data_IF_068338552815
#
_entry.id   IF_068338552815
#
_cell.length_a   1.000
_cell.length_b   1.000
_cell.length_c   1.000
_cell.angle_alpha   90.00
_cell.angle_beta   90.00
_cell.angle_gamma   90.00
#
_symmetry.space_group_name_H-M   'P 1'
#
loop_
_entity.id
_entity.type
_entity.pdbx_description
1 polymer ?
#
# COMPACT_ATOMS: atom_id res chain seq x y z
N UNK A 1 -71.00 3.53 30.48
CA UNK A 1 -69.66 3.43 30.23
C UNK A 1 -68.96 3.86 29.23
N UNK A 2 -68.95 5.70 29.62
CA UNK A 2 -68.08 6.35 28.38
C UNK A 2 -67.11 6.55 29.45
N UNK A 3 -66.75 6.21 30.86
CA UNK A 3 -65.45 6.56 31.62
C UNK A 3 -64.07 5.64 30.97
N UNK A 4 -64.64 4.38 30.68
CA UNK A 4 -63.50 3.39 29.97
C UNK A 4 -62.75 4.06 29.23
N UNK A 5 -63.49 4.31 28.21
CA UNK A 5 -62.73 5.31 26.99
C UNK A 5 -61.40 6.27 27.18
N UNK A 6 -61.85 6.85 28.14
CA UNK A 6 -61.44 7.93 28.49
C UNK A 6 -59.90 7.80 29.01
N UNK A 7 -59.59 7.06 29.86
CA UNK A 7 -58.67 6.37 30.47
C UNK A 7 -57.79 5.87 29.25
N UNK A 8 -58.19 4.73 28.51
CA UNK A 8 -57.50 4.70 27.36
C UNK A 8 -56.88 5.32 26.52
N UNK A 9 -57.97 6.44 26.27
CA UNK A 9 -57.40 7.70 25.19
C UNK A 9 -56.32 8.52 25.95
N UNK A 10 -55.98 8.46 27.46
CA UNK A 10 -54.20 9.14 27.88
C UNK A 10 -54.13 8.45 28.15
N UNK A 11 -53.98 7.21 28.19
CA UNK A 11 -53.17 6.06 27.63
C UNK A 11 -52.29 6.04 26.48
N UNK A 12 -52.38 6.49 25.29
CA UNK A 12 -52.75 6.19 23.66
C UNK A 12 -51.69 7.55 23.80
N UNK A 13 -52.15 8.87 24.35
CA UNK A 13 -51.36 9.88 24.17
C UNK A 13 -50.56 10.07 24.90
N UNK A 14 -50.10 9.18 26.42
CA UNK A 14 -49.14 9.24 27.29
C UNK A 14 -47.89 8.28 26.54
N UNK A 15 -48.42 7.43 25.19
CA UNK A 15 -47.25 5.97 25.02
C UNK A 15 -46.86 7.46 23.46
N UNK A 16 -47.97 8.25 22.55
CA UNK A 16 -47.47 8.95 21.56
C UNK A 16 -46.32 10.11 21.80
N UNK A 17 -46.50 10.23 23.36
CA UNK A 17 -46.23 11.65 23.34
C UNK A 17 -44.36 10.91 24.42
N UNK A 18 -43.80 9.62 24.49
CA UNK A 18 -43.30 8.85 24.82
C UNK A 18 -42.03 8.50 23.97
N UNK A 19 -43.31 7.93 22.73
CA UNK A 19 -42.23 7.61 20.92
C UNK A 19 -41.57 8.92 20.61
N UNK A 20 -42.96 9.96 20.41
CA UNK A 20 -41.97 11.58 20.63
C UNK A 20 -40.36 12.08 21.05
N UNK A 21 -40.48 11.90 22.30
CA UNK A 21 -39.14 12.40 23.24
C UNK A 21 -38.30 11.33 22.69
N UNK A 22 -38.75 10.06 22.28
CA UNK A 22 -37.72 8.66 22.01
C UNK A 22 -36.60 9.48 20.72
N UNK A 23 -37.26 9.30 20.05
CA UNK A 23 -37.53 10.22 18.49
C UNK A 23 -36.69 11.54 18.32
N UNK A 24 -37.04 12.50 19.67
CA UNK A 24 -36.32 13.73 19.10
C UNK A 24 -35.07 13.65 20.34
N UNK A 25 -34.75 12.80 21.10
CA UNK A 25 -33.66 12.81 22.22
C UNK A 25 -32.49 11.86 20.80
N UNK A 26 -32.99 11.29 19.83
CA UNK A 26 -32.14 10.12 19.12
C UNK A 26 -31.15 11.25 18.23
N UNK A 27 -32.42 12.34 17.90
CA UNK A 27 -32.08 13.53 16.52
C UNK A 27 -31.16 14.41 17.26
N UNK A 28 -31.46 14.88 18.79
CA UNK A 28 -30.38 15.40 19.16
C UNK A 28 -28.78 14.86 19.81
N UNK A 29 -29.11 13.97 19.78
CA UNK A 29 -27.79 13.09 19.85
C UNK A 29 -26.93 12.76 18.45
N UNK A 30 -27.61 12.49 17.11
CA UNK A 30 -27.31 12.75 16.06
C UNK A 30 -26.88 14.30 15.51
N UNK A 31 -27.26 15.21 16.03
CA UNK A 31 -26.77 16.52 15.76
C UNK A 31 -25.52 17.06 16.31
N UNK A 32 -25.54 16.36 17.86
CA UNK A 32 -24.17 16.22 18.94
C UNK A 32 -23.00 15.40 18.17
N UNK A 33 -23.34 14.42 17.21
CA UNK A 33 -22.63 13.72 16.58
C UNK A 33 -21.77 14.30 15.44
N UNK A 34 -22.94 14.83 14.32
CA UNK A 34 -22.34 15.43 13.60
C UNK A 34 -21.53 16.62 13.43
N UNK A 35 -21.85 17.84 14.72
CA UNK A 35 -21.04 18.95 15.05
C UNK A 35 -20.02 18.57 15.63
N UNK A 36 -19.70 17.27 16.27
CA UNK A 36 -18.85 16.86 16.74
C UNK A 36 -17.51 16.59 15.72
N UNK A 37 -17.74 15.69 15.07
CA UNK A 37 -16.85 15.27 13.85
C UNK A 37 -16.67 16.43 12.82
N UNK A 38 -17.58 17.71 12.72
CA UNK A 38 -17.02 18.50 11.86
C UNK A 38 -16.40 19.65 12.78
N UNK A 39 -16.27 19.82 14.23
CA UNK A 39 -15.31 19.90 15.11
C UNK A 39 -13.84 19.13 14.73
N UNK A 40 -13.86 18.03 14.70
CA UNK A 40 -12.37 16.90 14.96
C UNK A 40 -12.06 17.70 13.16
N UNK A 41 -12.97 17.54 12.20
CA UNK A 41 -12.32 17.82 10.73
C UNK A 41 -12.30 19.31 10.80
N UNK A 42 -12.82 20.58 10.91
CA UNK A 42 -12.08 21.61 11.10
C UNK A 42 -10.41 21.66 12.11
N UNK A 43 -10.42 20.82 13.23
CA UNK A 43 -9.13 20.83 13.91
C UNK A 43 -7.53 20.00 12.79
N UNK A 44 -8.70 19.04 12.80
CA UNK A 44 -7.58 18.28 12.02
C UNK A 44 -7.08 19.09 10.29
N UNK A 45 -8.02 19.75 9.68
CA UNK A 45 -7.38 20.54 8.36
C UNK A 45 -6.76 21.32 9.21
N UNK A 46 -6.66 22.18 9.90
CA UNK A 46 -6.01 22.88 11.40
C UNK A 46 -4.41 22.64 10.93
N UNK A 47 -4.60 21.58 11.88
CA UNK A 47 -3.44 21.03 12.30
C UNK A 47 -2.87 20.32 10.80
N UNK A 48 -3.17 20.26 9.83
CA UNK A 48 -2.44 20.37 8.77
C UNK A 48 -2.29 20.85 7.63
N UNK A 49 -2.94 22.18 7.81
CA UNK A 49 -2.02 23.65 7.66
C UNK A 49 -1.14 24.03 8.09
N UNK A 50 -1.40 23.68 9.74
CA UNK A 50 -0.27 24.63 10.52
C UNK A 50 1.47 23.58 9.89
N UNK A 51 1.28 22.28 9.50
CA UNK A 51 2.45 21.06 9.32
C UNK A 51 2.98 22.32 7.99
N UNK A 52 2.72 22.41 7.38
CA UNK A 52 2.86 22.46 5.88
C UNK A 52 3.26 24.08 5.88
N UNK A 53 2.60 24.66 6.80
CA UNK A 53 3.42 26.36 6.92
C UNK A 53 4.87 26.18 8.11
N UNK A 54 4.75 24.76 8.97
CA UNK A 54 6.15 25.15 9.75
C UNK A 54 6.68 24.33 8.90
N UNK A 55 6.68 23.58 7.72
CA UNK A 55 7.73 23.16 7.01
C UNK A 55 8.38 24.15 5.96
N UNK A 56 7.40 25.03 6.04
CA UNK A 56 7.74 26.12 5.03
C UNK A 56 8.89 27.44 5.68
N UNK A 57 8.34 26.98 7.06
CA UNK A 57 9.04 28.01 7.65
C UNK A 57 10.43 27.28 8.51
N UNK A 58 10.72 25.64 8.86
CA UNK A 58 11.95 25.18 9.17
C UNK A 58 13.25 25.18 7.89
N UNK A 59 12.11 25.76 7.08
CA UNK A 59 13.57 25.87 5.27
C UNK A 59 14.25 27.10 5.30
N UNK A 60 13.63 28.39 6.04
CA UNK A 60 13.87 29.71 6.00
C UNK A 60 14.98 29.58 7.14
N UNK A 61 14.79 28.91 7.86
CA UNK A 61 15.32 29.31 9.47
C UNK A 61 16.87 28.27 9.44
N UNK A 62 17.81 27.53 8.65
CA UNK A 62 18.87 27.15 8.35
C UNK A 62 20.04 28.29 7.77
N UNK A 63 19.42 28.84 7.37
CA UNK A 63 20.60 30.11 6.41
C UNK A 63 20.18 31.75 7.53
N UNK A 64 20.77 31.29 8.52
CA UNK A 64 21.39 32.92 9.71
C UNK A 64 21.50 32.65 11.18
N UNK A 65 22.70 31.91 11.05
CA UNK A 65 23.27 32.57 12.22
C UNK A 65 24.86 31.84 12.35
N UNK A 66 25.59 32.67 12.00
CA UNK A 66 27.62 32.76 11.99
C UNK A 66 28.05 33.95 11.83
N UNK A 67 28.19 35.02 12.21
CA UNK A 67 29.17 36.07 11.61
C UNK A 67 29.17 37.17 10.99
N UNK A 68 28.03 38.50 10.59
CA UNK A 68 28.52 39.42 10.24
C UNK A 68 29.18 40.51 10.49
N UNK A 69 29.51 40.29 11.89
CA UNK A 69 30.57 41.40 12.35
C UNK A 69 31.86 41.45 11.98
N UNK A 70 32.43 40.39 11.84
CA UNK A 70 33.79 40.10 11.28
C UNK A 70 34.24 40.27 9.77
N UNK A 71 32.95 40.30 8.93
CA UNK A 71 33.04 40.42 7.61
C UNK A 71 33.51 41.81 6.90
N UNK A 72 32.72 42.71 7.82
CA UNK A 72 32.55 44.45 7.75
C UNK A 72 34.29 44.61 7.65
N UNK A 73 34.47 44.25 8.82
CA UNK A 73 35.83 45.11 8.68
C UNK A 73 36.95 44.78 7.98
N UNK A 74 37.11 43.45 7.17
CA UNK A 74 38.24 43.06 6.04
C UNK A 74 37.57 43.56 4.88
N UNK A 75 36.30 44.30 4.23
CA UNK A 75 35.97 44.70 3.25
C UNK A 75 36.48 46.48 3.45
N UNK A 76 36.56 46.81 4.64
CA UNK A 76 37.06 48.59 4.69
C UNK A 76 38.58 48.57 4.87
N UNK A 77 39.36 47.79 4.54
CA UNK A 77 40.75 47.39 4.16
C UNK A 77 41.41 46.95 2.81
N UNK A 78 40.15 46.89 2.06
CA UNK A 78 41.03 47.32 0.28
C UNK A 78 40.80 48.13 -0.07
N UNK A 79 42.15 47.82 -0.77
CA UNK A 79 42.58 49.25 -1.88
C UNK A 79 41.21 48.97 -2.97
N UNK A 80 40.98 50.08 -3.43
CA UNK A 80 40.06 49.40 -5.12
C UNK A 80 41.03 49.60 -6.21
N UNK A 81 40.10 47.61 -7.03
CA UNK A 81 40.46 48.18 -8.16
C UNK A 81 40.47 47.91 -9.10
N UNK A 82 40.92 48.99 -10.30
CA UNK A 82 40.19 49.73 -11.44
C UNK A 82 39.15 48.62 -12.52
N UNK A 83 37.84 48.82 -12.42
CA UNK A 83 36.98 48.53 -12.82
C UNK A 83 37.30 48.12 -14.59
N UNK A 84 37.20 46.84 -14.92
CA UNK A 84 37.16 46.14 -16.33
C UNK A 84 35.81 45.95 -16.87
N UNK A 85 35.10 47.19 -17.58
CA UNK A 85 33.67 46.95 -17.79
C UNK A 85 33.21 45.71 -19.15
N UNK A 86 34.22 44.81 -19.24
CA UNK A 86 33.67 43.79 -20.20
C UNK A 86 33.21 42.47 -19.50
N UNK A 87 33.47 42.26 -17.76
CA UNK A 87 32.56 41.49 -17.34
C UNK A 87 31.21 41.68 -16.92
N UNK A 88 31.04 43.02 -16.81
CA UNK A 88 29.49 43.34 -16.48
C UNK A 88 28.13 43.05 -17.65
N UNK A 89 29.15 43.36 -18.92
CA UNK A 89 28.31 43.04 -19.82
C UNK A 89 27.92 41.18 -20.11
N UNK A 90 29.09 40.83 -20.05
CA UNK A 90 28.45 39.48 -20.36
C UNK A 90 27.77 38.56 -19.26
N UNK A 91 27.95 39.38 -17.84
CA UNK A 91 26.99 38.72 -16.94
C UNK A 91 25.44 39.15 -17.45
N UNK A 92 25.33 40.54 -18.07
CA UNK A 92 24.14 41.25 -18.46
C UNK A 92 23.34 40.14 -19.46
N UNK A 93 24.32 39.81 -19.78
CA UNK A 93 23.44 38.54 -21.51
C UNK A 93 23.86 37.20 -21.01
N UNK A 94 24.02 36.75 -20.03
CA UNK A 94 24.08 35.50 -19.27
C UNK A 94 22.71 35.50 -18.22
N UNK A 95 22.16 36.32 -17.94
CA UNK A 95 21.12 37.08 -16.97
C UNK A 95 20.07 37.43 -17.47
N UNK A 96 19.77 37.43 -18.99
CA UNK A 96 18.56 37.59 -19.25
C UNK A 96 17.32 36.21 -19.51
N UNK A 97 16.93 35.85 -18.19
CA UNK A 97 15.99 35.04 -18.12
C UNK A 97 15.21 34.42 -19.82
N UNK A 98 15.14 33.44 -19.84
CA UNK A 98 14.39 33.04 -21.12
C UNK A 98 12.93 33.16 -20.50
N UNK A 99 12.08 33.70 -21.47
CA UNK A 99 11.14 34.38 -21.83
C UNK A 99 9.82 33.44 -21.76
N UNK A 100 9.86 32.45 -20.68
CA UNK A 100 8.77 31.42 -20.11
C UNK A 100 7.49 32.09 -20.71
N UNK A 101 6.78 31.35 -21.42
CA UNK A 101 5.43 31.77 -21.66
C UNK A 101 5.15 30.64 -20.25
N UNK A 102 4.42 31.11 -19.11
CA UNK A 102 3.81 30.60 -18.38
C UNK A 102 2.34 29.97 -18.65
N UNK A 103 1.76 30.60 -19.71
CA UNK A 103 0.18 30.67 -20.87
C UNK A 103 0.73 29.76 -22.14
N UNK A 104 2.03 29.39 -22.34
CA UNK A 104 1.99 28.27 -23.33
C UNK A 104 1.70 27.26 -22.82
N UNK A 105 0.61 26.11 -23.82
CA UNK A 105 0.22 25.15 -23.14
C UNK A 105 1.03 23.87 -23.39
N UNK A 106 1.69 23.60 -22.12
CA UNK A 106 2.77 22.58 -22.20
C UNK A 106 2.48 21.62 -22.83
N UNK A 107 2.73 20.72 -24.06
CA UNK A 107 2.58 19.82 -24.66
C UNK A 107 3.27 18.81 -23.76
N UNK A 108 2.82 18.06 -22.52
CA UNK A 108 3.38 16.81 -22.61
C UNK A 108 2.86 15.91 -23.18
N UNK A 109 3.27 15.43 -24.44
CA UNK A 109 2.97 14.18 -24.88
C UNK A 109 2.20 12.96 -23.82
N UNK A 110 1.21 12.94 -23.58
CA UNK A 110 0.24 12.40 -22.42
C UNK A 110 -0.10 11.47 -23.37
N UNK A 111 0.01 10.82 -22.89
CA UNK A 111 -0.41 9.07 -23.42
C UNK A 111 -1.99 9.11 -23.54
N UNK A 112 -2.76 9.21 -24.85
CA UNK A 112 -4.32 8.81 -24.23
C UNK A 112 -4.47 7.68 -24.49
N UNK A 113 -5.27 7.36 -22.55
CA UNK A 113 -5.37 6.18 -22.34
C UNK A 113 -7.33 5.83 -22.08
N UNK A 114 -7.34 4.60 -22.36
CA UNK A 114 -8.65 3.92 -23.12
C UNK A 114 -8.86 2.53 -22.09
N UNK A 115 -9.28 2.36 -21.00
CA UNK A 115 -10.21 1.41 -20.74
C UNK A 115 -10.86 0.90 -21.64
N UNK A 116 -10.24 -0.19 -21.60
CA UNK A 116 -11.40 -0.95 -22.79
C UNK A 116 -12.18 -1.52 -21.86
N UNK A 117 -13.15 -2.37 -23.06
CA UNK A 117 -14.38 -2.78 -22.33
C UNK A 117 -14.48 -4.18 -22.64
N UNK A 118 -13.46 -5.06 -23.84
CA UNK A 118 -13.82 -5.88 -24.87
C UNK A 118 -12.41 -6.92 -24.08
N UNK A 119 -12.87 -8.34 -24.35
CA UNK A 119 -12.72 -9.66 -24.14
C UNK A 119 -11.02 -9.19 -25.01
N UNK A 120 -10.15 -9.60 -24.18
CA UNK A 120 -8.72 -9.71 -24.95
C UNK A 120 -8.23 -10.67 -24.63
N UNK A 121 -7.77 -11.47 -26.40
CA UNK A 121 -7.01 -13.01 -25.85
C UNK A 121 -5.45 -12.66 -25.69
N UNK A 122 -4.98 -11.73 -26.37
CA UNK A 122 -3.99 -11.05 -26.79
C UNK A 122 -3.42 -9.61 -25.73
N UNK A 123 -2.36 -9.85 -24.86
CA UNK A 123 -2.55 -8.83 -23.60
C UNK A 123 -1.12 -8.92 -22.66
N UNK A 124 -0.60 -8.17 -22.10
CA UNK A 124 0.51 -7.77 -21.20
C UNK A 124 0.03 -7.73 -20.27
N UNK A 125 0.42 -8.43 -19.13
CA UNK A 125 0.36 -8.04 -17.90
C UNK A 125 1.12 -7.06 -17.11
N UNK A 126 1.12 -6.29 -16.80
CA UNK A 126 2.49 -5.72 -15.82
C UNK A 126 1.75 -4.95 -14.17
N UNK A 127 2.83 -5.42 -14.01
CA UNK A 127 2.74 -4.94 -12.15
C UNK A 127 4.40 -3.82 -11.58
N UNK A 128 4.46 -3.59 -10.91
CA UNK A 128 5.81 -3.09 -10.03
C UNK A 128 5.62 -2.39 -8.57
N UNK A 129 6.69 -3.10 -8.13
CA UNK A 129 7.11 -2.61 -6.51
C UNK A 129 7.71 -1.15 -6.93
N UNK A 130 7.20 -0.44 -5.73
CA UNK A 130 7.48 1.04 -5.26
C UNK A 130 7.97 1.58 -3.59
N UNK A 131 8.71 2.32 -3.37
CA UNK A 131 9.22 2.71 -2.19
C UNK A 131 8.13 3.68 -1.34
N UNK A 132 7.10 3.62 -2.25
CA UNK A 132 5.55 4.36 -1.09
C UNK A 132 4.34 4.00 -2.39
N UNK A 133 3.81 5.83 -2.45
CA UNK A 133 2.35 6.07 -3.15
C UNK A 133 2.80 6.95 -4.23
N UNK A 134 3.66 7.62 -3.81
CA UNK A 134 3.78 9.43 -4.66
C UNK A 134 4.94 9.17 -5.81
N UNK A 135 4.32 8.94 -6.92
CA UNK A 135 5.16 8.93 -7.90
C UNK A 135 6.32 10.18 -8.18
N UNK A 136 6.10 11.09 -7.91
CA UNK A 136 6.57 12.22 -7.96
C UNK A 136 8.01 12.19 -6.51
N UNK A 137 7.67 11.58 -5.82
CA UNK A 137 8.87 11.55 -4.55
C UNK A 137 9.42 10.55 -4.32
N UNK A 138 8.51 9.29 -4.63
CA UNK A 138 9.03 8.08 -4.26
C UNK A 138 9.29 6.72 -5.82
N UNK A 139 10.19 5.82 -5.53
CA UNK A 139 11.15 5.50 -6.98
C UNK A 139 10.15 4.07 -7.12
N UNK A 140 10.14 3.64 -8.31
CA UNK A 140 10.11 2.47 -9.14
C UNK A 140 11.15 1.44 -8.42
N UNK A 141 11.13 0.23 -7.76
CA UNK A 141 12.10 -1.23 -7.49
C UNK A 141 12.31 -2.27 -8.17
N UNK A 142 11.10 -2.91 -8.88
CA UNK A 142 11.07 -4.15 -10.11
C UNK A 142 9.95 -3.45 -10.85
N UNK A 143 9.82 -3.94 -11.77
CA UNK A 143 9.00 -4.13 -13.25
C UNK A 143 8.68 -5.69 -13.43
N UNK A 144 7.51 -5.76 -13.58
CA UNK A 144 7.18 -6.98 -14.22
C UNK A 144 6.45 -6.65 -15.21
N UNK A 145 6.65 -7.95 -16.09
CA UNK A 145 5.70 -7.87 -17.20
C UNK A 145 5.37 -9.31 -17.92
N UNK A 146 4.07 -10.11 -18.11
CA UNK A 146 3.57 -11.21 -18.67
C UNK A 146 3.21 -11.38 -20.12
N UNK A 147 3.44 -11.66 -21.11
CA UNK A 147 2.48 -11.43 -22.30
C UNK A 147 2.09 -12.63 -23.05
N UNK A 148 0.97 -12.66 -23.47
CA UNK A 148 -0.16 -13.38 -23.26
C UNK A 148 -0.83 -13.04 -24.98
N UNK A 149 -0.51 -14.58 -25.71
CA UNK A 149 -1.13 -14.27 -26.79
C UNK A 149 -1.99 -15.43 -26.86
N UNK A 150 -3.33 -15.51 -27.48
CA UNK A 150 -4.28 -16.77 -27.35
C UNK A 150 -4.32 -17.02 -26.22
N UNK A 151 -4.32 -16.41 -24.74
CA UNK A 151 -4.53 -17.24 -23.87
C UNK A 151 -2.91 -17.09 -23.29
N UNK A 152 -2.06 -17.74 -24.17
CA UNK A 152 -1.25 -18.63 -23.49
C UNK A 152 -0.07 -17.66 -23.45
N UNK A 153 0.85 -17.79 -22.00
CA UNK A 153 2.24 -17.12 -21.55
C UNK A 153 3.07 -17.40 -23.13
N UNK A 154 3.38 -16.04 -23.58
CA UNK A 154 4.39 -16.22 -24.41
C UNK A 154 5.84 -15.93 -24.38
N UNK A 155 5.76 -14.76 -23.34
CA UNK A 155 7.18 -14.08 -23.11
C UNK A 155 6.70 -13.54 -21.21
N UNK A 156 7.89 -13.14 -20.69
CA UNK A 156 8.27 -12.85 -19.48
C UNK A 156 9.50 -11.54 -19.41
N UNK A 157 8.92 -10.47 -18.90
CA UNK A 157 10.25 -9.03 -18.45
C UNK A 157 9.96 -9.09 -16.83
N UNK A 158 11.10 -9.30 -16.52
CA UNK A 158 11.20 -8.98 -14.87
C UNK A 158 12.70 -8.48 -14.80
N UNK A 159 12.69 -7.28 -14.18
CA UNK A 159 13.91 -6.10 -13.67
C UNK A 159 13.65 -5.43 -12.45
N UNK A 160 14.62 -5.75 -11.51
CA UNK A 160 14.98 -4.75 -10.49
C UNK A 160 14.86 -3.49 -10.89
N UNK A 161 14.71 -2.45 -10.19
CA UNK A 161 15.51 -1.11 -10.71
C UNK A 161 15.67 0.06 -9.61
N UNK A 162 16.36 0.60 -9.61
CA UNK A 162 17.17 1.71 -9.11
C UNK A 162 16.38 3.13 -8.74
N UNK A 163 15.18 3.09 -7.57
CA UNK A 163 14.59 3.99 -7.10
C UNK A 163 15.09 5.12 -7.01
N UNK A 164 15.97 5.60 -6.61
CA UNK A 164 17.00 7.17 -6.78
C UNK A 164 16.91 7.63 -5.44
N UNK A 165 16.36 6.89 -4.16
CA UNK A 165 16.13 6.89 -2.79
C UNK A 165 16.26 5.76 -2.15
N UNK A 166 16.13 5.95 -0.68
CA UNK A 166 16.76 4.76 0.03
C UNK A 166 15.18 4.09 0.05
N UNK A 167 15.10 2.50 -0.30
CA UNK A 167 13.66 2.22 0.19
C UNK A 167 13.42 1.91 1.81
N UNK A 168 12.14 2.53 2.12
CA UNK A 168 11.91 2.56 3.43
C UNK A 168 12.17 0.53 4.17
N UNK A 169 12.57 1.06 5.17
CA UNK A 169 12.27 -0.92 5.90
C UNK A 169 10.76 -1.40 5.63
N UNK A 170 9.99 -0.32 6.38
CA UNK A 170 9.01 -1.09 5.79
C UNK A 170 8.16 -1.80 4.26
N UNK A 171 8.93 -1.28 3.57
CA UNK A 171 8.57 -1.62 2.63
C UNK A 171 9.37 -2.71 1.90
N UNK A 172 10.65 -2.89 2.31
CA UNK A 172 11.53 -3.87 2.23
C UNK A 172 10.98 -5.19 2.87
N UNK A 173 10.34 -5.09 4.07
CA UNK A 173 9.37 -6.53 4.40
C UNK A 173 8.58 -6.32 3.32
N UNK A 174 7.54 -5.77 2.83
CA UNK A 174 6.32 -5.92 1.84
C UNK A 174 6.71 -6.32 0.93
N UNK A 175 7.50 -6.10 0.10
CA UNK A 175 8.16 -6.40 -1.29
C UNK A 175 9.28 -7.39 -1.47
N UNK A 176 10.19 -7.70 -0.03
CA UNK A 176 11.55 -8.41 0.05
C UNK A 176 12.37 -7.94 -0.69
N UNK A 177 12.57 -6.76 -1.15
CA UNK A 177 13.06 -5.53 -2.03
C UNK A 177 14.10 -5.14 -1.30
N UNK A 178 15.69 -4.84 -1.17
CA UNK A 178 16.37 -4.22 -0.20
C UNK A 178 16.98 -3.64 -0.96
N UNK A 179 17.87 -2.19 -0.26
CA UNK A 179 18.69 -1.57 -1.03
C UNK A 179 19.85 -2.11 -1.97
N UNK A 180 20.36 -3.01 -1.51
CA UNK A 180 21.60 -3.92 -1.62
C UNK A 180 20.64 -4.80 -3.00
N UNK A 181 19.95 -5.35 -2.77
CA UNK A 181 19.58 -5.90 -4.15
C UNK A 181 19.38 -4.80 -5.32
N UNK A 182 18.65 -3.47 -5.92
CA UNK A 182 18.94 -2.56 -6.36
C UNK A 182 20.05 -1.48 -6.44
N UNK A 183 20.96 -1.98 -5.87
CA UNK A 183 22.16 -1.13 -5.72
C UNK A 183 23.16 -0.77 -7.44
N UNK A 184 22.48 -2.31 -7.68
CA UNK A 184 23.39 -2.22 -9.60
C UNK A 184 22.29 -2.48 -10.35
N UNK A 185 20.90 -2.04 -10.22
CA UNK A 185 20.10 -2.27 -11.07
C UNK A 185 20.14 -1.10 -12.12
N UNK A 186 19.27 -1.62 -13.08
CA UNK A 186 19.08 0.27 -13.97
C UNK A 186 18.09 1.11 -13.52
N UNK A 187 18.38 2.54 -14.04
CA UNK A 187 17.36 3.54 -13.69
C UNK A 187 16.04 2.95 -14.34
N UNK A 188 14.88 3.72 -13.46
CA UNK A 188 13.81 3.35 -14.14
C UNK A 188 13.28 4.04 -15.29
N UNK A 189 14.38 5.30 -16.05
CA UNK A 189 14.29 5.51 -17.41
C UNK A 189 14.43 4.50 -18.22
N UNK A 190 15.86 3.20 -17.66
CA UNK A 190 15.89 2.37 -18.86
C UNK A 190 15.31 1.44 -18.98
N UNK A 191 14.79 0.90 -17.51
CA UNK A 191 13.74 0.08 -17.38
C UNK A 191 12.91 0.00 -18.37
N UNK A 192 12.15 1.41 -18.31
CA UNK A 192 10.73 1.42 -18.47
C UNK A 192 10.81 1.69 -20.26
N UNK A 193 12.15 1.89 -20.77
CA UNK A 193 12.36 1.50 -22.85
C UNK A 193 12.22 0.43 -23.02
N UNK A 194 12.75 -0.63 -22.53
CA UNK A 194 12.83 -2.14 -22.10
C UNK A 194 11.34 -2.30 -21.65
N UNK A 195 10.51 -2.10 -21.82
CA UNK A 195 9.06 -2.45 -21.04
C UNK A 195 8.71 -1.88 -22.23
N UNK A 196 8.56 -0.83 -22.82
CA UNK A 196 8.25 -0.24 -24.06
C UNK A 196 8.40 -1.25 -25.54
N UNK A 197 9.55 -1.54 -25.22
CA UNK A 197 9.90 -2.42 -26.53
C UNK A 197 9.56 -4.22 -26.29
N UNK A 198 9.62 -4.29 -24.89
CA UNK A 198 8.33 -5.58 -24.80
C UNK A 198 6.94 -5.92 -24.75
N UNK A 199 6.12 -4.65 -24.50
CA UNK A 199 4.99 -4.94 -24.68
C UNK A 199 4.27 -4.11 -25.98
N UNK A 200 5.35 -3.29 -26.76
CA UNK A 200 4.65 -2.68 -28.39
C UNK A 200 3.27 -2.49 -28.05
N UNK A 201 2.56 -2.42 -28.86
CA UNK A 201 1.06 -2.45 -29.30
C UNK A 201 0.39 -3.15 -28.71
N UNK A 202 0.74 -4.23 -27.66
CA UNK A 202 -0.56 -4.78 -26.80
C UNK A 202 -1.33 -4.06 -25.55
N UNK A 203 -2.24 -4.51 -25.66
CA UNK A 203 -3.32 -3.65 -24.57
C UNK A 203 -2.49 -4.34 -23.27
N UNK A 204 -2.63 -3.81 -22.01
CA UNK A 204 -2.34 -4.08 -20.99
C UNK A 204 -3.55 -4.03 -19.95
N UNK A 205 -3.08 -5.34 -18.77
CA UNK A 205 -4.11 -5.68 -18.00
C UNK A 205 -3.27 -5.42 -16.62
N UNK A 206 -3.66 -5.08 -15.12
CA UNK A 206 -3.39 -4.92 -14.28
C UNK A 206 -4.39 -5.15 -12.80
N UNK A 207 -4.25 -5.51 -11.95
CA UNK A 207 -5.06 -4.91 -10.49
C UNK A 207 -4.68 -3.89 -9.89
N UNK A 208 -5.60 -2.77 -9.83
CA UNK A 208 -5.46 -1.43 -9.39
C UNK A 208 -4.53 -0.71 -10.09
N UNK A 209 -4.53 -1.05 -11.57
CA UNK A 209 -3.55 -0.46 -12.21
C UNK A 209 -3.20 1.00 -12.61
N UNK A 210 -4.33 1.42 -12.32
CA UNK A 210 -3.91 3.14 -12.33
C UNK A 210 -2.82 3.31 -11.50
N UNK A 211 -2.64 2.44 -10.10
CA UNK A 211 -1.62 2.98 -9.50
C UNK A 211 -0.29 2.43 -10.33
N UNK A 212 0.23 1.32 -11.25
CA UNK A 212 1.18 1.41 -11.18
C UNK A 212 1.94 2.10 -12.70
N UNK A 213 0.49 2.26 -13.58
CA UNK A 213 0.24 3.27 -14.54
C UNK A 213 0.81 4.94 -14.86
N UNK A 214 0.74 5.67 -13.35
CA UNK A 214 0.96 6.92 -13.22
C UNK A 214 2.60 6.96 -12.63
N UNK A 215 2.84 5.71 -12.06
CA UNK A 215 4.63 6.00 -12.16
C UNK A 215 5.59 5.31 -13.35
N UNK A 216 4.79 4.59 -13.81
CA UNK A 216 5.26 3.89 -15.44
C UNK A 216 5.11 5.41 -16.02
N UNK A 217 3.88 5.95 -15.90
CA UNK A 217 3.90 7.54 -17.42
C UNK A 217 5.17 8.61 -16.55
N UNK A 218 5.45 8.76 -15.35
CA UNK A 218 5.98 9.67 -14.68
C UNK A 218 7.08 9.17 -14.95
N UNK A 219 7.64 8.30 -15.05
CA UNK A 219 9.47 7.78 -15.55
C UNK A 219 9.65 7.42 -17.18
N UNK A 220 8.26 7.92 -18.26
CA UNK A 220 8.55 8.29 -19.86
C UNK A 220 7.91 6.68 -20.42
N UNK A 221 7.19 6.18 -19.62
CA UNK A 221 6.28 4.99 -20.19
C UNK A 221 5.08 6.06 -21.08
N UNK A 222 5.34 6.81 -22.31
CA UNK A 222 4.63 7.50 -23.17
C UNK A 222 4.25 7.00 -24.42
N UNK A 223 3.98 5.88 -25.05
CA UNK A 223 2.76 5.31 -25.65
C UNK A 223 1.87 5.97 -26.47
N UNK A 224 1.99 6.30 -27.66
CA UNK A 224 0.69 7.39 -28.49
C UNK A 224 -0.63 6.85 -27.68
N UNK A 225 -0.99 5.46 -27.56
CA UNK A 225 -2.52 5.56 -26.90
C UNK A 225 -2.09 4.15 -25.90
N UNK A 226 -2.70 4.19 -25.10
CA UNK A 226 -2.51 3.16 -24.22
C UNK A 226 -3.76 2.96 -23.53
N UNK A 227 -4.25 1.13 -23.98
CA UNK A 227 -5.22 0.40 -23.82
C UNK A 227 -4.94 -0.17 -22.82
N UNK A 228 -5.80 -0.06 -21.56
CA UNK A 228 -5.88 -1.20 -20.58
C UNK A 228 -7.19 -1.86 -20.02
N UNK A 229 -7.21 -2.71 -19.38
CA UNK A 229 -8.29 -3.62 -18.64
C UNK A 229 -7.51 -3.64 -17.13
N UNK A 230 -8.12 -3.05 -16.18
CA UNK A 230 -8.12 -3.43 -14.91
C UNK A 230 -9.23 -4.61 -14.09
N UNK A 231 -8.65 -5.56 -13.19
CA UNK A 231 -8.97 -6.39 -12.58
C UNK A 231 -9.96 -6.07 -11.32
N UNK A 232 -9.32 -5.47 -10.67
CA UNK A 232 -10.05 -4.92 -9.61
C UNK A 232 -11.28 -4.31 -9.77
N UNK A 233 -11.95 -3.20 -10.50
CA UNK A 233 -13.09 -2.85 -10.93
C UNK A 233 -14.24 -4.40 -11.84
N UNK A 234 -13.26 -5.24 -12.39
CA UNK A 234 -13.82 -6.13 -12.87
C UNK A 234 -14.51 -7.37 -11.96
N UNK A 235 -13.51 -7.80 -10.74
CA UNK A 235 -13.93 -8.61 -9.72
C UNK A 235 -14.98 -7.30 -8.64
N UNK A 236 -14.87 -6.03 -8.45
CA UNK A 236 -15.73 -5.43 -7.46
C UNK A 236 -17.02 -5.52 -7.76
N UNK A 237 -17.54 -6.08 -9.66
CA UNK A 237 -18.48 -6.11 -10.42
C UNK A 237 -19.03 -7.64 -10.34
N UNK A 238 -18.35 -8.56 -10.28
CA UNK A 238 -18.59 -10.10 -10.75
C UNK A 238 -18.89 -10.44 -9.33
N UNK A 239 -17.73 -10.10 -8.08
CA UNK A 239 -17.76 -11.18 -7.37
C UNK A 239 -18.48 -10.33 -6.18
N UNK A 240 -19.68 -9.66 -5.90
CA UNK A 240 -19.78 -8.89 -4.95
C UNK A 240 -19.96 -9.49 -3.62
N UNK A 241 -20.16 -10.51 -3.35
CA UNK A 241 -19.69 -11.43 -2.79
C UNK A 241 -18.93 -11.35 -1.38
N UNK A 242 -17.85 -11.33 -1.83
CA UNK A 242 -16.35 -11.17 -1.63
C UNK A 242 -16.61 -9.90 -0.65
N UNK A 243 -15.37 -10.50 0.45
CA UNK A 243 -15.10 -9.57 1.96
C UNK A 243 -13.90 -8.36 1.44
N UNK A 244 -13.79 -9.02 0.31
CA UNK A 244 -12.52 -7.73 -0.21
C UNK A 244 -12.07 -8.19 -1.94
N UNK A 245 -11.38 -7.96 -2.61
CA UNK A 245 -10.93 -7.55 -3.92
C UNK A 245 -9.08 -7.51 -3.73
N UNK A 246 -8.92 -7.59 -2.96
CA UNK A 246 -7.24 -7.62 -3.67
C UNK A 246 -6.60 -9.01 -4.05
N UNK A 247 -5.56 -8.72 -4.53
CA UNK A 247 -5.13 -10.35 -5.38
C UNK A 247 -4.80 -11.40 -4.56
N UNK A 248 -4.75 -10.96 -3.38
CA UNK A 248 -4.34 -12.01 -2.90
C UNK A 248 -5.74 -13.03 -2.15
N UNK A 249 -6.76 -12.80 -2.15
CA UNK A 249 -8.35 -12.69 -1.87
C UNK A 249 -8.70 -13.44 -3.40
N UNK A 250 -8.38 -12.80 -4.38
CA UNK A 250 -8.48 -13.63 -5.36
C UNK A 250 -8.31 -14.51 -6.69
N UNK A 251 -6.46 -14.51 -5.90
CA UNK A 251 -5.75 -16.08 -5.61
C UNK A 251 -6.72 -16.99 -5.01
N UNK A 252 -6.73 -16.38 -3.82
CA UNK A 252 -7.37 -18.15 -2.93
C UNK A 252 -8.87 -18.64 -3.62
N UNK A 253 -9.43 -17.68 -3.70
CA UNK A 253 -10.51 -17.64 -4.43
C UNK A 253 -10.89 -18.80 -5.12
N UNK A 254 -9.83 -18.30 -6.49
CA UNK A 254 -9.30 -18.97 -7.55
C UNK A 254 -8.46 -20.06 -7.56
N UNK A 255 -8.01 -20.47 -6.42
CA UNK A 255 -7.24 -21.94 -5.87
C UNK A 255 -5.89 -21.73 -6.40
N UNK A 256 -5.06 -20.49 -7.13
CA UNK A 256 -4.39 -19.95 -8.07
C UNK A 256 -2.97 -20.34 -6.23
N UNK A 257 -1.66 -21.25 -6.51
CA UNK A 257 -0.80 -21.53 -6.22
C UNK A 257 0.34 -21.30 -6.21
N UNK A 258 0.55 -20.34 -7.00
CA UNK A 258 2.15 -19.19 -7.42
C UNK A 258 2.48 -19.01 -5.96
N UNK A 259 4.19 -18.51 -5.66
CA UNK A 259 3.84 -17.68 -4.66
C UNK A 259 3.29 -16.15 -4.52
N UNK A 260 3.62 -15.28 -3.56
CA UNK A 260 2.70 -13.90 -3.24
C UNK A 260 4.02 -13.06 -3.34
N UNK A 261 3.64 -11.63 -3.26
CA UNK A 261 4.73 -10.58 -2.97
C UNK A 261 5.73 -10.73 -3.71
N UNK A 262 5.93 -11.02 -5.36
CA UNK A 262 6.91 -11.37 -6.53
C UNK A 262 6.05 -10.62 -7.23
N UNK A 263 6.46 -9.37 -7.61
CA UNK A 263 5.61 -8.92 -8.96
C UNK A 263 5.67 -9.46 -10.60
N UNK A 264 6.10 -10.45 -10.59
CA UNK A 264 6.22 -11.53 -11.45
C UNK A 264 5.09 -12.42 -11.10
N UNK A 265 5.53 -13.06 -10.21
CA UNK A 265 4.35 -13.99 -9.82
C UNK A 265 2.47 -13.46 -9.64
N UNK A 266 2.54 -12.20 -9.43
CA UNK A 266 2.00 -11.35 -8.90
C UNK A 266 0.97 -10.58 -10.53
N UNK A 267 1.94 -10.84 -11.42
CA UNK A 267 1.46 -10.52 -12.97
C UNK A 267 0.61 -11.82 -13.68
N UNK A 268 1.38 -12.95 -13.19
CA UNK A 268 0.65 -14.46 -13.69
C UNK A 268 -0.62 -14.36 -13.17
N UNK A 269 -0.77 -13.99 -11.63
CA UNK A 269 -1.68 -14.17 -10.87
C UNK A 269 -3.17 -13.39 -11.52
N UNK A 270 -2.53 -12.45 -11.07
CA UNK A 270 -3.49 -11.29 -12.51
C UNK A 270 -3.66 -11.43 -14.12
N UNK A 271 -3.23 -12.04 -14.64
CA UNK A 271 -3.13 -12.77 -16.00
C UNK A 271 -4.55 -13.74 -15.47
N UNK A 272 -4.12 -15.10 -14.53
CA UNK A 272 -5.20 -16.24 -14.54
C UNK A 272 -6.66 -14.97 -14.11
N UNK A 273 -6.71 -14.74 -12.67
CA UNK A 273 -7.80 -13.97 -12.37
C UNK A 273 -8.46 -12.87 -13.73
N UNK A 274 -7.94 -12.53 -14.58
CA UNK A 274 -8.77 -11.47 -15.61
C UNK A 274 -8.87 -12.54 -16.69
N UNK A 275 -8.36 -13.65 -16.67
CA UNK A 275 -9.14 -14.71 -17.93
C UNK A 275 -10.37 -14.99 -17.13
N UNK A 276 -10.27 -15.58 -16.08
CA UNK A 276 -11.50 -15.64 -15.12
C UNK A 276 -12.75 -14.86 -14.90
N UNK A 277 -12.14 -13.67 -14.51
CA UNK A 277 -13.61 -12.85 -14.83
C UNK A 277 -13.55 -12.31 -15.77
N UNK A 278 -12.63 -12.77 -17.29
CA UNK A 278 -13.06 -12.05 -18.60
C UNK A 278 -14.13 -13.00 -19.05
N UNK A 279 -14.15 -14.47 -18.85
CA UNK A 279 -14.58 -15.36 -19.53
C UNK A 279 -16.29 -15.65 -18.55
N UNK A 280 -16.12 -15.36 -17.31
CA UNK A 280 -17.51 -15.30 -16.39
C UNK A 280 -17.06 -17.17 -15.74
N UNK A 281 -16.21 -17.84 -15.78
CA UNK A 281 -15.56 -18.85 -14.87
C UNK A 281 -15.37 -18.57 -13.39
N UNK A 282 -16.13 -18.29 -12.95
CA UNK A 282 -16.58 -17.42 -11.72
C UNK A 282 -16.72 -18.55 -10.26
N UNK A 283 -16.77 -20.16 -10.59
CA UNK A 283 -16.87 -21.15 -9.41
C UNK A 283 -15.22 -20.96 -8.52
N UNK A 284 -15.43 -20.51 -7.16
CA UNK A 284 -14.84 -20.54 -6.09
C UNK A 284 -14.04 -21.99 -6.13
N UNK A 285 -12.70 -22.08 -5.77
CA UNK A 285 -11.88 -23.21 -5.86
C UNK A 285 -11.93 -23.91 -4.42
N UNK A 286 -12.54 -24.71 -3.62
CA UNK A 286 -12.80 -25.37 -2.26
C UNK A 286 -11.51 -25.52 -1.89
N UNK A 287 -11.13 -24.78 -0.46
CA UNK A 287 -10.23 -24.27 -0.18
C UNK A 287 -9.62 -26.35 0.31
N UNK A 288 -8.55 -26.92 -0.02
CA UNK A 288 -8.28 -28.04 0.20
C UNK A 288 -8.34 -28.28 1.30
N UNK A 289 -8.77 -29.45 1.80
CA UNK A 289 -8.73 -29.81 3.37
C UNK A 289 -6.93 -29.72 4.08
N UNK A 290 -6.94 -29.53 5.37
CA UNK A 290 -5.85 -29.55 6.03
C UNK A 290 -4.88 -30.94 4.84
N UNK A 291 -3.63 -30.06 4.97
CA UNK A 291 -2.79 -31.47 4.05
C UNK A 291 -2.11 -32.44 5.10
N UNK A 292 -1.64 -31.44 6.83
CA UNK A 292 -1.94 -32.18 7.23
C UNK A 292 -2.25 -31.65 8.94
N UNK A 293 -2.34 -32.56 10.18
CA UNK A 293 -2.97 -32.45 11.29
C UNK A 293 -1.74 -31.96 12.34
N UNK A 294 -0.87 -31.44 11.98
CA UNK A 294 0.70 -31.30 12.74
C UNK A 294 -0.11 -30.10 14.06
N UNK A 295 -0.42 -29.42 13.50
CA UNK A 295 -0.74 -28.15 14.23
C UNK A 295 -2.50 -27.72 14.20
N UNK A 296 -3.05 -29.53 14.82
CA UNK A 296 -4.24 -29.89 15.04
C UNK A 296 -4.48 -29.32 16.61
N UNK A 297 -5.49 -28.56 17.12
CA UNK A 297 -5.90 -27.85 18.10
C UNK A 297 -5.01 -26.72 18.54
N UNK A 298 -4.01 -26.58 18.12
CA UNK A 298 -3.09 -25.50 18.25
C UNK A 298 -3.62 -23.72 17.82
N UNK A 299 -3.21 -23.25 18.70
CA UNK A 299 -4.01 -21.51 18.44
C UNK A 299 -2.77 -20.52 18.04
N UNK A 300 -2.43 -19.87 17.33
CA UNK A 300 -1.89 -19.03 16.78
C UNK A 300 -2.23 -17.57 16.65
N UNK A 301 -1.40 -16.44 16.99
CA UNK A 301 -1.27 -15.19 16.87
C UNK A 301 -0.22 -15.09 16.00
N UNK A 302 -0.47 -13.59 15.01
CA UNK A 302 0.79 -13.19 14.84
C UNK A 302 0.77 -11.66 14.68
N UNK A 303 2.07 -11.22 14.49
CA UNK A 303 2.37 -9.84 15.07
C UNK A 303 3.61 -9.59 14.37
N UNK A 304 3.79 -8.19 14.09
CA UNK A 304 4.90 -7.66 13.22
C UNK A 304 4.82 -7.73 11.98
N UNK A 305 6.16 -7.51 10.81
CA UNK A 305 6.29 -7.78 10.06
C UNK A 305 7.51 -8.84 9.41
N UNK A 306 7.66 -9.43 8.51
CA UNK A 306 8.74 -10.09 8.29
C UNK A 306 9.04 -10.42 6.91
N UNK A 307 10.38 -10.74 7.08
CA UNK A 307 11.60 -10.26 5.43
C UNK A 307 11.09 -11.79 4.57
N UNK A 308 10.81 -13.05 5.13
CA UNK A 308 10.97 -14.09 4.65
C UNK A 308 9.86 -14.70 3.89
N UNK A 309 8.36 -13.76 4.70
CA UNK A 309 6.97 -14.60 4.12
C UNK A 309 5.85 -13.50 4.95
N UNK A 310 5.31 -12.53 3.93
CA UNK A 310 3.60 -12.28 4.37
C UNK A 310 2.94 -12.91 5.74
N UNK A 311 2.08 -12.06 6.45
CA UNK A 311 1.12 -12.73 7.11
C UNK A 311 0.50 -13.45 6.48
N UNK A 312 -0.17 -13.35 5.65
CA UNK A 312 -1.41 -13.82 4.86
C UNK A 312 -0.67 -15.47 4.62
N UNK A 313 1.03 -15.82 3.99
CA UNK A 313 1.28 -16.83 3.74
C UNK A 313 1.63 -17.56 5.52
N UNK A 314 1.46 -16.72 6.07
CA UNK A 314 2.34 -17.59 7.08
C UNK A 314 1.02 -18.25 8.00
N UNK A 315 -0.32 -17.18 7.97
CA UNK A 315 -1.24 -17.77 7.91
C UNK A 315 -1.98 -19.30 7.71
N UNK A 316 -2.14 -19.32 6.14
CA UNK A 316 -1.96 -20.59 5.18
C UNK A 316 -1.14 -21.47 5.64
N UNK A 317 0.00 -21.17 6.07
CA UNK A 317 0.50 -22.28 6.38
C UNK A 317 0.62 -23.00 7.72
N UNK A 318 -0.07 -22.29 8.86
CA UNK A 318 -0.70 -22.40 9.88
C UNK A 318 -1.87 -23.36 9.68
N UNK A 319 -3.00 -22.96 8.85
CA UNK A 319 -3.85 -23.31 8.50
C UNK A 319 -4.05 -25.11 7.74
N UNK A 320 -2.99 -24.62 7.10
CA UNK A 320 -2.99 -25.81 6.19
C UNK A 320 -2.25 -27.21 7.11
N UNK A 321 -2.06 -26.71 7.75
CA UNK A 321 -1.28 -27.65 8.94
C UNK A 321 -2.35 -28.04 10.06
N UNK A 322 -3.09 -27.58 9.74
CA UNK A 322 -4.68 -27.96 10.66
C UNK A 322 -4.45 -26.74 11.92
N UNK A 323 -3.60 -25.72 12.06
CA UNK A 323 -3.62 -24.72 13.11
C UNK A 323 -4.85 -23.70 12.85
N UNK A 324 -5.00 -22.89 13.92
CA UNK A 324 -6.07 -21.79 14.06
C UNK A 324 -4.99 -20.64 14.43
N UNK A 325 -5.58 -19.71 13.58
CA UNK A 325 -4.91 -17.93 13.46
C UNK A 325 -5.85 -17.37 14.03
N UNK A 326 -5.70 -16.41 14.84
CA UNK A 326 -6.61 -15.81 15.78
C UNK A 326 -6.08 -14.14 15.74
N UNK A 327 -6.74 -13.41 15.79
CA UNK A 327 -6.27 -11.74 15.96
C UNK A 327 -5.83 -11.23 16.63
N UNK A 328 -5.72 -11.83 17.85
CA UNK A 328 -5.29 -11.67 19.37
C UNK A 328 -4.88 -12.16 20.12
N UNK A 329 -3.97 -12.13 20.66
CA UNK A 329 -2.96 -13.21 21.93
C UNK A 329 -4.23 -13.05 23.09
N UNK A 330 -4.60 -14.64 23.46
CA UNK A 330 -5.55 -14.72 24.36
C UNK A 330 -5.23 -16.17 25.12
N UNK A 331 -5.78 -16.21 26.67
CA UNK A 331 -5.18 -17.13 27.34
C UNK A 331 -5.16 -18.82 26.41
N UNK A 332 -5.66 -19.22 25.38
CA UNK A 332 -5.80 -20.08 25.00
C UNK A 332 -4.70 -19.74 23.94
N UNK A 333 -3.93 -18.99 23.19
CA UNK A 333 -3.00 -18.64 22.09
C UNK A 333 -1.74 -19.85 22.90
N UNK A 334 -1.04 -20.25 21.93
CA UNK A 334 -0.27 -21.69 22.16
C UNK A 334 1.11 -21.01 21.51
N UNK A 335 0.83 -20.04 20.69
CA UNK A 335 1.66 -19.52 19.71
C UNK A 335 2.00 -17.98 19.34
N UNK A 336 2.81 -17.47 19.86
CA UNK A 336 2.77 -15.98 18.99
C UNK A 336 4.47 -15.93 18.16
N UNK A 337 3.64 -15.94 16.48
CA UNK A 337 4.57 -15.84 15.87
C UNK A 337 5.29 -14.04 15.60
N UNK A 338 6.49 -13.98 16.04
CA UNK A 338 6.80 -12.44 16.09
C UNK A 338 7.31 -12.12 15.34
N UNK A 339 7.21 -10.67 14.69
CA UNK A 339 8.19 -10.53 12.96
C UNK A 339 8.83 -8.81 13.83
N UNK A 340 9.27 -8.64 13.02
CA UNK A 340 10.31 -7.28 13.24
C UNK A 340 8.61 -5.97 13.42
N UNK A 341 9.16 -4.97 14.17
CA UNK A 341 7.75 -4.14 14.89
C UNK A 341 8.42 -2.47 14.40
N UNK A 342 7.90 -2.40 13.07
CA UNK A 342 8.23 -0.78 12.06
C UNK A 342 7.45 -0.11 12.25
N UNK A 343 6.08 0.08 13.01
CA UNK A 343 4.98 0.81 13.21
C UNK A 343 5.46 1.85 14.09
N UNK A 344 5.36 3.21 13.64
CA UNK A 344 5.73 4.46 14.02
C UNK A 344 4.14 4.69 15.55
N UNK A 345 3.22 3.94 15.29
CA UNK A 345 2.31 4.08 16.43
C UNK A 345 2.22 3.23 17.48
N UNK A 346 3.34 2.00 17.78
CA UNK A 346 3.44 1.31 18.79
C UNK A 346 3.82 1.82 20.31
N UNK A 347 2.70 1.74 20.91
CA UNK A 347 2.49 2.96 22.05
C UNK A 347 4.01 2.57 22.64
N UNK A 348 5.04 2.19 23.26
CA UNK A 348 6.34 2.44 23.74
C UNK A 348 7.32 2.34 22.73
N UNK A 349 6.99 2.46 21.55
CA UNK A 349 7.95 2.53 20.32
C UNK A 349 9.16 1.64 20.08
N UNK A 350 8.51 -0.14 20.77
CA UNK A 350 9.28 -1.09 20.56
C UNK A 350 8.10 -2.29 20.11
N UNK A 351 7.07 -2.21 21.02
CA UNK A 351 6.32 -3.39 21.18
C UNK A 351 5.00 -3.33 20.53
N UNK A 352 4.47 -4.41 19.88
CA UNK A 352 3.32 -4.56 19.76
C UNK A 352 2.33 -4.78 20.86
N UNK A 353 0.97 -4.53 21.22
CA UNK A 353 0.00 -4.85 21.55
C UNK A 353 0.09 -6.53 21.76
N UNK A 354 0.54 -7.31 20.65
CA UNK A 354 0.41 -8.48 21.50
C UNK A 354 1.16 -8.91 21.81
N UNK A 355 2.92 -8.49 21.95
CA UNK A 355 3.76 -9.02 22.60
C UNK A 355 3.88 -8.50 23.62
N UNK A 356 3.09 -7.23 24.03
CA UNK A 356 2.88 -6.91 25.92
C UNK A 356 1.87 -7.81 26.40
N UNK A 357 0.87 -8.32 25.49
CA UNK A 357 0.25 -9.02 25.80
C UNK A 357 0.60 -10.71 26.28
N UNK A 358 1.28 -11.41 25.07
CA UNK A 358 2.55 -12.84 25.40
C UNK A 358 2.91 -12.47 26.69
N UNK A 359 3.74 -11.24 26.81
CA UNK A 359 4.38 -11.53 28.07
C UNK A 359 4.01 -11.36 29.12
N UNK A 360 2.83 -11.00 29.29
CA UNK A 360 2.03 -10.38 30.83
C UNK A 360 1.22 -12.00 30.84
N UNK A 361 0.84 -12.51 30.20
CA UNK A 361 0.38 -14.15 29.98
C UNK A 361 1.38 -14.99 30.66
N UNK A 362 2.65 -15.33 29.82
CA UNK A 362 3.80 -15.73 30.27
C UNK A 362 4.61 -15.41 31.40
N UNK A 363 4.34 -14.39 32.14
CA UNK A 363 4.28 -14.35 33.73
C UNK A 363 3.77 -14.51 34.73
N UNK A 364 2.40 -15.10 34.09
CA UNK A 364 1.19 -15.22 34.79
C UNK A 364 1.29 -16.81 34.87
N UNK A 365 2.65 -17.62 33.95
CA UNK A 365 2.45 -18.75 34.13
C UNK A 365 1.71 -19.42 32.75
N UNK A 366 1.57 -18.72 31.53
CA UNK A 366 1.10 -19.51 30.55
C UNK A 366 1.83 -20.14 29.31
N UNK A 367 1.79 -21.43 28.88
CA UNK A 367 2.45 -22.00 28.35
C UNK A 367 2.95 -21.69 26.99
N UNK A 368 2.51 -20.09 26.81
CA UNK A 368 2.36 -19.57 25.34
C UNK A 368 4.11 -19.35 25.07
N UNK A 369 4.30 -19.24 23.25
CA UNK A 369 5.94 -19.69 23.45
C UNK A 369 5.88 -18.44 22.28
N UNK A 370 6.96 -17.41 22.68
CA UNK A 370 7.02 -16.52 21.41
C UNK A 370 7.94 -17.02 20.68
N UNK A 371 7.68 -17.07 18.93
CA UNK A 371 8.69 -17.71 17.84
C UNK A 371 8.36 -16.67 16.96
N UNK A 372 9.86 -17.01 16.14
CA UNK A 372 9.98 -16.51 14.85
C UNK A 372 9.36 -16.84 13.76
N UNK A 373 9.44 -16.39 12.35
CA UNK A 373 8.85 -17.48 11.19
C UNK A 373 9.88 -18.60 10.93
N UNK A 374 11.03 -18.79 11.23
CA UNK A 374 12.47 -19.77 11.16
C UNK A 374 11.89 -20.97 11.88
N UNK A 375 11.62 -20.66 13.63
CA UNK A 375 11.24 -21.39 14.43
C UNK A 375 9.98 -21.99 13.83
N UNK A 376 8.76 -21.05 13.55
CA UNK A 376 7.54 -21.78 12.85
C UNK A 376 7.93 -22.85 12.05
N UNK A 377 8.65 -23.10 10.91
CA UNK A 377 9.25 -23.71 9.93
C UNK A 377 10.08 -24.87 10.31
N UNK A 378 10.86 -24.65 11.13
CA UNK A 378 11.38 -25.80 12.28
C UNK A 378 10.59 -26.64 12.80
N UNK A 379 9.52 -25.94 13.28
CA UNK A 379 8.50 -26.67 13.95
C UNK A 379 7.56 -27.59 12.94
N UNK A 380 7.60 -27.55 11.50
CA UNK A 380 7.03 -28.11 10.48
C UNK A 380 8.00 -29.07 10.30
N UNK A 381 9.47 -28.97 10.34
CA UNK A 381 9.96 -30.20 9.69
C UNK A 381 10.79 -30.80 11.20
N UNK A 382 10.64 -30.47 12.31
CA UNK A 382 10.73 -31.67 13.46
C UNK A 382 9.78 -32.57 13.77
N UNK A 383 9.41 -32.89 12.82
CA UNK A 383 8.05 -33.90 13.43
C UNK A 383 8.09 -35.26 12.60
N UNK A 384 9.17 -35.15 11.62
CA UNK A 384 8.79 -36.82 10.97
C UNK A 384 9.98 -37.51 11.44
N UNK A 385 10.38 -37.14 12.56
CA UNK A 385 11.33 -38.05 13.34
C UNK A 385 10.89 -38.98 14.29
N UNK A 386 9.61 -39.38 14.59
CA UNK A 386 9.15 -40.43 15.75
C UNK A 386 7.47 -41.29 14.98
N UNK A 387 8.48 -42.03 13.72
CA UNK A 387 7.96 -43.23 13.60
C UNK A 387 9.27 -44.00 13.20
N UNK A 388 9.80 -44.96 13.76
CA UNK A 388 10.20 -46.16 13.18
C UNK A 388 10.29 -47.19 14.08
#
# INVERSE_FOLDING_TARGET
MQVKNMKDFWKLISILILIWLVITFWWVLLLIAVATLLVWGIIRYRQKRKRVIHMSSDRKDITSTTTSQEFDEQIKSAKPIKQEKSVVESIKQATSEPNFNYNAPIHIDRPVIHQLRRKLTDFVVVDIETTGFDEYEDGITQISAVKYKNDIVTDTFDTYVKPGCDIPQKVQFLTHITNEKVANAPTAKDAIEELKSFVGNIPLVGHNFRFDLKFLIHNGFNLSDISYEDTLPMSNSKLPELDNHKLPTLKHYFGITNESHNSLNDCKTTGTVYQHLRDDDLDSVPISEPTTTKFAGLRFCITGQFMEASRDEISELIIRNGGRVTKSVSKLTNYLIDGIQVDVRLTDGVHSGSELKAAELIQNGSALKIIDYQALQELLANSTTTSA
#
